data_IF_214893296186
#
_entry.id   IF_214893296186
#
_cell.length_a   1.000
_cell.length_b   1.000
_cell.length_c   1.000
_cell.angle_alpha   90.00
_cell.angle_beta   90.00
_cell.angle_gamma   90.00
#
_symmetry.space_group_name_H-M   'P 1'
#
loop_
_entity.id
_entity.type
_entity.pdbx_description
1 polymer ?
#
# COMPACT_ATOMS: atom_id res chain seq x y z
N UNK A 1 -37.77 -8.44 -8.73
CA UNK A 1 -38.20 -8.52 -9.99
C UNK A 1 -39.45 -9.13 -9.79
N UNK A 2 -39.15 -10.40 -9.07
CA UNK A 2 -40.42 -11.72 -9.12
C UNK A 2 -41.47 -11.51 -8.62
N UNK A 3 -41.20 -10.22 -7.11
CA UNK A 3 -42.29 -9.73 -6.87
C UNK A 3 -43.29 -8.97 -7.26
N UNK A 4 -42.57 -8.13 -8.56
CA UNK A 4 -43.48 -7.64 -9.47
C UNK A 4 -44.35 -8.15 -10.63
N UNK A 5 -43.64 -9.35 -10.70
CA UNK A 5 -44.51 -9.93 -11.66
C UNK A 5 -45.51 -10.65 -11.12
N UNK A 6 -45.34 -11.31 -9.77
CA UNK A 6 -46.18 -12.00 -9.39
C UNK A 6 -47.60 -10.50 -8.78
N UNK A 7 -47.28 -9.54 -8.42
CA UNK A 7 -48.12 -8.19 -8.13
C UNK A 7 -49.43 -8.45 -9.73
N UNK A 8 -48.41 -7.72 -10.73
CA UNK A 8 -48.42 -7.82 -12.02
C UNK A 8 -49.55 -9.10 -12.95
N UNK A 9 -49.30 -9.96 -12.54
CA UNK A 9 -49.67 -11.69 -12.66
C UNK A 9 -50.85 -11.51 -13.22
N UNK A 10 -52.14 -11.60 -12.37
CA UNK A 10 -53.30 -11.21 -12.64
C UNK A 10 -53.92 -10.71 -13.73
N UNK A 11 -53.22 -9.72 -14.78
CA UNK A 11 -53.31 -8.61 -15.66
C UNK A 11 -53.07 -9.05 -16.45
N UNK A 12 -51.81 -9.99 -16.85
CA UNK A 12 -51.32 -10.50 -17.92
C UNK A 12 -51.79 -11.98 -18.20
N UNK A 13 -52.21 -11.64 -19.40
CA UNK A 13 -51.91 -13.55 -20.71
C UNK A 13 -51.32 -13.72 -20.68
N UNK A 14 -51.19 -15.31 -20.51
CA UNK A 14 -50.55 -16.39 -20.33
C UNK A 14 -48.98 -15.92 -21.54
N UNK A 15 -48.99 -15.77 -22.31
CA UNK A 15 -47.93 -15.91 -23.68
C UNK A 15 -47.02 -14.49 -22.87
N UNK A 16 -47.89 -13.04 -22.52
CA UNK A 16 -47.16 -12.04 -21.57
C UNK A 16 -46.51 -12.69 -20.50
N UNK A 17 -47.01 -13.48 -19.73
CA UNK A 17 -46.38 -14.02 -18.72
C UNK A 17 -45.12 -14.86 -19.02
N UNK A 18 -45.48 -15.74 -19.86
CA UNK A 18 -43.89 -16.59 -20.06
C UNK A 18 -43.07 -15.79 -20.52
N UNK A 19 -43.30 -14.54 -21.86
CA UNK A 19 -42.27 -13.48 -22.16
C UNK A 19 -41.49 -13.35 -20.87
N UNK A 20 -42.38 -12.36 -19.42
CA UNK A 20 -41.93 -11.78 -18.84
C UNK A 20 -41.05 -12.95 -17.63
N UNK A 21 -41.46 -14.06 -17.51
CA UNK A 21 -40.27 -14.99 -16.90
C UNK A 21 -39.28 -15.70 -17.36
N UNK A 22 -39.42 -15.50 -18.90
CA UNK A 22 -37.94 -15.73 -19.28
C UNK A 22 -37.12 -14.66 -19.08
N UNK A 23 -37.61 -13.02 -19.37
CA UNK A 23 -36.62 -12.42 -19.38
C UNK A 23 -36.12 -12.20 -18.02
N UNK A 24 -37.12 -12.38 -16.87
CA UNK A 24 -36.96 -12.24 -15.45
C UNK A 24 -35.46 -13.47 -15.00
N UNK A 25 -35.68 -14.94 -15.51
CA UNK A 25 -34.89 -15.82 -15.09
C UNK A 25 -33.51 -15.40 -16.33
N UNK A 26 -33.45 -14.94 -17.17
CA UNK A 26 -32.31 -14.02 -17.86
C UNK A 26 -31.64 -13.01 -17.75
N UNK A 27 -32.75 -12.46 -16.72
CA UNK A 27 -31.97 -11.23 -15.55
C UNK A 27 -30.99 -11.83 -14.89
N UNK A 28 -31.51 -12.81 -13.76
CA UNK A 28 -31.22 -13.54 -12.82
C UNK A 28 -30.45 -14.07 -12.91
N UNK A 29 -29.88 -14.96 -14.02
CA UNK A 29 -28.99 -15.32 -14.65
C UNK A 29 -27.45 -14.67 -14.85
N UNK A 30 -27.99 -13.66 -15.80
CA UNK A 30 -26.88 -13.14 -16.02
C UNK A 30 -26.48 -12.02 -14.42
N UNK A 31 -27.54 -11.64 -13.68
CA UNK A 31 -27.11 -11.15 -12.48
C UNK A 31 -26.19 -12.32 -11.68
N UNK A 32 -26.31 -13.53 -11.59
CA UNK A 32 -25.08 -14.27 -10.95
C UNK A 32 -24.14 -14.81 -11.92
N UNK A 33 -24.27 -14.64 -12.86
CA UNK A 33 -22.59 -14.85 -13.65
C UNK A 33 -22.12 -13.72 -13.23
N UNK A 34 -22.50 -12.84 -13.67
CA UNK A 34 -21.41 -11.59 -12.99
C UNK A 34 -21.61 -11.94 -11.57
N UNK A 35 -22.41 -11.64 -10.86
CA UNK A 35 -21.80 -11.85 -9.44
C UNK A 35 -20.48 -12.66 -9.32
N UNK A 36 -20.19 -14.10 -10.01
CA UNK A 36 -19.61 -14.94 -9.81
C UNK A 36 -18.16 -14.46 -10.41
N UNK A 37 -18.25 -14.00 -11.56
CA UNK A 37 -17.26 -13.45 -12.96
C UNK A 37 -16.26 -12.18 -11.85
N UNK A 38 -17.16 -11.56 -11.02
CA UNK A 38 -16.63 -10.03 -10.20
C UNK A 38 -15.86 -10.59 -8.90
N UNK A 39 -16.95 -11.82 -8.29
CA UNK A 39 -16.60 -11.89 -6.64
C UNK A 39 -16.55 -13.78 -6.72
N UNK A 40 -16.30 -14.36 -7.75
CA UNK A 40 -15.99 -15.83 -7.61
C UNK A 40 -14.72 -16.35 -7.10
N UNK A 41 -14.61 -17.06 -6.85
CA UNK A 41 -12.87 -17.57 -6.67
C UNK A 41 -11.87 -17.30 -7.34
N UNK A 42 -12.32 -17.46 -8.74
CA UNK A 42 -11.05 -17.06 -9.80
C UNK A 42 -11.90 -16.00 -10.26
N UNK A 43 -12.71 -14.50 -9.71
CA UNK A 43 -13.49 -13.61 -10.25
C UNK A 43 -12.39 -12.35 -10.40
N UNK A 44 -12.83 -11.27 -10.82
CA UNK A 44 -11.97 -10.28 -11.20
C UNK A 44 -11.56 -9.56 -9.44
N UNK A 45 -12.33 -9.60 -8.51
CA UNK A 45 -11.96 -8.95 -7.17
C UNK A 45 -10.60 -9.86 -6.75
N UNK A 46 -10.40 -11.30 -7.00
CA UNK A 46 -8.97 -12.55 -6.50
C UNK A 46 -8.46 -12.10 -7.19
N UNK A 47 -8.52 -12.19 -8.48
CA UNK A 47 -7.12 -11.58 -9.35
C UNK A 47 -6.78 -10.80 -9.13
N UNK A 48 -7.34 -9.06 -8.94
CA UNK A 48 -6.95 -8.05 -8.24
C UNK A 48 -5.97 -8.19 -7.32
N UNK A 49 -6.92 -8.76 -6.40
CA UNK A 49 -5.96 -9.18 -4.98
C UNK A 49 -4.69 -9.73 -5.07
N UNK A 50 -4.60 -10.86 -5.72
CA UNK A 50 -3.35 -11.81 -6.57
C UNK A 50 -2.01 -10.90 -7.26
N UNK A 51 -2.46 -10.16 -7.93
CA UNK A 51 -2.11 -9.13 -8.84
C UNK A 51 -1.07 -7.96 -7.72
N UNK A 52 -2.11 -7.84 -6.87
CA UNK A 52 -1.57 -6.71 -5.95
C UNK A 52 -0.58 -7.04 -4.50
N UNK A 53 -0.76 -8.00 -4.33
CA UNK A 53 -0.31 -8.82 -3.19
C UNK A 53 1.41 -9.58 -3.60
N UNK A 54 1.40 -10.58 -4.52
CA UNK A 54 2.55 -11.21 -5.44
C UNK A 54 3.26 -10.26 -5.28
N UNK A 55 3.58 -8.66 -5.66
CA UNK A 55 5.12 -8.13 -6.35
C UNK A 55 5.32 -7.70 -4.48
N UNK A 56 4.28 -7.79 -3.58
CA UNK A 56 4.83 -7.39 -2.09
C UNK A 56 5.13 -8.59 -1.61
N UNK A 57 4.51 -9.97 -1.65
CA UNK A 57 4.94 -10.95 -1.48
C UNK A 57 7.07 -11.39 -2.02
N UNK A 58 7.09 -10.55 -3.32
CA UNK A 58 7.79 -11.21 -4.02
C UNK A 58 9.09 -10.17 -3.10
N UNK A 59 9.00 -9.40 -2.76
CA UNK A 59 10.01 -8.03 -2.04
C UNK A 59 9.90 -8.71 -1.03
N UNK A 60 9.13 -9.26 0.02
CA UNK A 60 8.99 -9.88 1.42
C UNK A 60 10.44 -10.97 0.94
N UNK A 61 10.11 -12.07 -0.07
CA UNK A 61 10.65 -13.09 -0.35
C UNK A 61 12.23 -12.59 -0.56
N UNK A 62 12.37 -11.98 -1.59
CA UNK A 62 13.46 -11.46 -1.56
C UNK A 62 14.31 -11.10 -0.77
N UNK A 63 13.56 -10.08 0.44
CA UNK A 63 14.54 -9.69 1.75
C UNK A 63 14.83 -10.54 2.49
N UNK A 64 13.71 -11.27 2.59
CA UNK A 64 14.11 -12.75 3.63
C UNK A 64 15.44 -13.85 2.84
N UNK A 65 15.68 -14.16 1.53
CA UNK A 65 16.85 -14.12 0.87
C UNK A 65 17.98 -14.09 0.81
N UNK A 66 18.20 -12.76 0.69
CA UNK A 66 19.29 -11.61 1.35
C UNK A 66 19.60 -11.32 2.44
N UNK A 67 18.68 -11.43 3.49
CA UNK A 67 19.47 -12.12 4.76
C UNK A 67 19.41 -13.41 5.70
N UNK A 68 19.05 -14.37 4.52
CA UNK A 68 18.99 -15.58 4.71
C UNK A 68 20.32 -16.18 4.30
N UNK A 69 20.34 -15.49 2.79
CA UNK A 69 21.56 -16.65 1.99
C UNK A 69 22.73 -17.08 2.68
N UNK A 70 23.29 -16.59 3.17
CA UNK A 70 24.79 -17.38 3.57
C UNK A 70 25.05 -17.58 4.76
N UNK A 71 23.67 -17.47 5.69
CA UNK A 71 23.97 -18.07 7.19
C UNK A 71 23.02 -18.77 7.56
N UNK A 72 22.08 -19.02 7.24
CA UNK A 72 20.54 -20.13 7.41
C UNK A 72 20.48 -20.83 5.88
N UNK A 73 20.87 -22.12 6.65
CA UNK A 73 19.71 -23.42 6.01
C UNK A 73 18.32 -23.41 5.41
N UNK A 74 17.69 -22.68 6.15
CA UNK A 74 16.23 -22.55 6.13
C UNK A 74 15.67 -21.44 6.75
N UNK A 75 14.56 -21.02 6.80
CA UNK A 75 13.73 -20.04 7.29
C UNK A 75 12.18 -20.48 7.16
N UNK A 76 11.61 -20.29 8.46
CA UNK A 76 10.23 -20.80 8.95
C UNK A 76 9.52 -19.50 9.37
N UNK A 77 8.16 -19.44 9.28
CA UNK A 77 6.95 -18.44 9.46
C UNK A 77 6.56 -19.21 10.35
N UNK A 78 6.87 -18.33 11.51
CA UNK A 78 6.31 -18.78 13.13
C UNK A 78 4.77 -18.74 13.32
N UNK A 79 4.52 -17.10 12.40
CA UNK A 79 3.22 -16.34 12.54
C UNK A 79 1.90 -16.51 11.73
N UNK A 80 2.25 -17.45 10.27
CA UNK A 80 1.24 -17.94 9.38
C UNK A 80 0.61 -18.82 9.86
N UNK A 81 -0.74 -18.37 9.32
CA UNK A 81 -2.07 -19.56 9.59
C UNK A 81 -1.94 -21.00 9.77
N UNK A 82 -0.84 -21.62 9.01
CA UNK A 82 -0.41 -22.69 8.39
C UNK A 82 0.96 -23.62 8.99
N UNK A 83 1.90 -22.53 10.26
CA UNK A 83 2.68 -23.20 10.96
C UNK A 83 2.33 -23.93 11.91
N UNK A 84 3.39 -25.29 11.06
CA UNK A 84 2.86 -26.78 12.09
C UNK A 84 4.25 -26.59 13.58
N UNK A 85 4.93 -25.21 13.69
CA UNK A 85 6.00 -24.95 14.59
C UNK A 85 5.18 -25.03 15.86
N UNK A 86 5.75 -25.92 17.00
CA UNK A 86 5.17 -26.00 18.38
C UNK A 86 5.81 -24.49 18.88
N UNK A 87 7.12 -24.28 18.64
CA UNK A 87 8.24 -23.53 19.35
C UNK A 87 9.15 -23.10 18.49
N UNK A 88 9.26 -21.30 18.64
CA UNK A 88 10.67 -20.75 18.23
C UNK A 88 11.07 -19.86 19.14
N UNK A 89 12.15 -19.80 19.50
CA UNK A 89 13.08 -18.40 20.38
C UNK A 89 12.80 -17.64 19.23
N UNK A 90 12.54 -16.46 19.99
CA UNK A 90 12.80 -14.86 19.93
C UNK A 90 14.25 -14.78 19.54
N UNK A 91 15.21 -15.05 19.88
CA UNK A 91 16.56 -15.08 19.59
C UNK A 91 16.78 -15.47 18.10
N UNK A 92 16.24 -16.24 17.89
CA UNK A 92 16.55 -16.32 16.12
C UNK A 92 15.29 -15.86 15.20
N UNK A 93 14.55 -15.29 15.68
CA UNK A 93 13.75 -14.31 14.81
C UNK A 93 14.55 -13.34 14.37
N UNK A 94 14.12 -13.37 13.05
CA UNK A 94 15.30 -12.04 11.72
C UNK A 94 13.76 -11.23 11.03
N UNK A 95 12.94 -11.34 11.54
CA UNK A 95 11.43 -10.12 11.27
C UNK A 95 11.93 -9.00 11.22
N UNK A 96 12.85 -8.17 11.77
CA UNK A 96 13.08 -6.75 11.99
C UNK A 96 14.47 -6.90 11.10
N UNK A 97 15.30 -7.52 10.44
CA UNK A 97 16.55 -7.37 9.79
C UNK A 97 15.39 -7.53 8.89
N UNK A 98 14.44 -8.59 8.09
CA UNK A 98 13.60 -8.41 6.76
C UNK A 98 13.01 -7.20 6.64
N UNK A 99 12.63 -6.52 7.40
CA UNK A 99 12.03 -5.07 7.86
C UNK A 99 13.01 -4.09 7.31
N UNK A 100 13.88 -4.02 8.25
CA UNK A 100 14.31 -3.34 7.64
C UNK A 100 15.43 -3.03 6.07
N UNK A 101 15.45 -4.63 6.30
CA UNK A 101 15.92 -4.62 4.51
C UNK A 101 14.69 -3.96 3.53
N UNK A 102 13.75 -4.23 3.65
CA UNK A 102 12.59 -3.46 3.24
C UNK A 102 12.23 -2.04 3.35
N UNK A 103 13.24 -1.20 4.13
CA UNK A 103 13.31 0.30 4.17
C UNK A 103 12.19 0.19 5.20
N UNK A 104 11.60 -0.49 6.07
CA UNK A 104 10.61 -0.07 6.79
C UNK A 104 11.06 -0.56 8.50
N UNK A 105 10.72 0.36 9.18
CA UNK A 105 11.57 0.55 10.94
C UNK A 105 10.44 -0.43 11.53
N UNK A 106 11.44 -1.05 12.28
CA UNK A 106 10.66 -2.34 13.39
C UNK A 106 9.29 -0.91 14.22
N UNK A 107 8.89 -1.50 14.52
CA UNK A 107 7.86 -0.82 15.67
C UNK A 107 9.15 -1.14 16.92
N UNK A 108 9.20 -0.23 17.94
CA UNK A 108 9.38 -0.37 19.19
C UNK A 108 8.83 -1.16 19.80
N UNK A 109 9.37 -2.16 20.00
CA UNK A 109 9.31 -3.31 21.17
C UNK A 109 9.32 -3.20 22.23
N UNK A 110 9.15 -2.78 23.91
CA UNK A 110 9.47 -2.05 24.80
C UNK A 110 10.37 -3.17 25.69
N UNK A 111 10.47 -4.48 24.54
CA UNK A 111 11.48 -5.42 25.41
C UNK A 111 12.95 -5.95 24.59
N UNK A 112 13.28 -4.74 23.63
CA UNK A 112 14.23 -4.89 22.53
C UNK A 112 15.57 -4.38 23.68
N UNK A 113 15.69 -4.66 24.70
CA UNK A 113 17.19 -3.74 25.38
C UNK A 113 18.20 -4.16 24.37
N UNK A 114 18.55 -3.43 23.36
CA UNK A 114 19.68 -3.06 22.31
C UNK A 114 19.59 -1.38 21.45
N UNK A 115 20.59 -0.82 22.14
CA UNK A 115 21.04 -0.01 21.99
C UNK A 115 22.14 0.05 20.45
N UNK A 116 22.49 0.66 19.67
CA UNK A 116 23.56 0.73 18.60
C UNK A 116 22.94 -0.01 17.29
N UNK A 117 22.27 0.35 16.45
CA UNK A 117 23.44 1.34 15.17
C UNK A 117 22.56 2.40 14.68
N UNK A 118 22.69 3.54 14.96
CA UNK A 118 22.59 5.04 14.36
C UNK A 118 23.62 5.16 13.73
N UNK A 119 23.87 4.32 12.24
CA UNK A 119 25.12 4.99 11.36
C UNK A 119 24.30 4.84 10.15
N UNK A 120 24.26 5.87 9.79
CA UNK A 120 24.01 5.98 8.40
C UNK A 120 22.48 5.36 7.62
N UNK A 121 21.87 6.44 7.68
CA UNK A 121 21.10 6.41 6.52
C UNK A 121 20.82 7.53 5.93
N UNK A 122 21.81 7.78 4.82
CA UNK A 122 21.96 8.92 4.13
C UNK A 122 20.58 9.37 4.01
N UNK A 123 20.54 11.30 3.50
CA UNK A 123 19.61 11.90 3.17
C UNK A 123 18.36 11.05 1.95
N UNK A 124 17.50 11.37 2.37
CA UNK A 124 16.58 10.70 1.04
C UNK A 124 17.18 12.15 -0.07
N UNK A 125 17.36 11.43 -1.47
CA UNK A 125 17.41 12.10 -2.54
C UNK A 125 16.14 13.34 -2.83
N UNK A 126 17.08 14.45 -2.61
CA UNK A 126 15.70 15.87 -2.65
C UNK A 126 15.06 15.70 -4.09
N UNK A 127 13.96 15.92 -3.91
CA UNK A 127 12.90 16.01 -4.93
C UNK A 127 13.17 16.72 -5.29
N UNK A 128 13.45 16.91 -6.54
CA UNK A 128 13.75 18.16 -7.67
C UNK A 128 13.06 17.87 -8.79
N UNK A 129 11.51 17.98 -9.00
CA UNK A 129 10.86 17.98 -10.03
C UNK A 129 9.91 18.43 -9.60
N UNK A 130 9.72 19.39 -9.19
CA UNK A 130 8.29 20.42 -9.65
C UNK A 130 9.06 21.80 -10.19
N UNK A 131 9.25 21.95 -11.59
CA UNK A 131 8.69 23.06 -12.26
C UNK A 131 7.32 23.46 -12.13
N UNK A 132 7.32 24.56 -11.86
CA UNK A 132 5.91 25.01 -11.77
C UNK A 132 6.32 26.60 -11.95
N UNK A 133 6.46 27.52 -13.05
CA UNK A 133 5.88 28.92 -13.30
C UNK A 133 4.98 28.74 -14.03
N UNK A 134 3.81 29.43 -13.94
CA UNK A 134 3.87 30.88 -14.63
C UNK A 134 2.66 31.83 -14.08
N UNK A 135 2.28 33.62 -14.60
CA UNK A 135 3.31 34.27 -14.20
C UNK A 135 2.59 35.52 -14.21
N UNK A 136 3.23 36.21 -13.82
CA UNK A 136 2.90 38.16 -14.14
C UNK A 136 2.34 38.93 -13.35
N UNK A 137 2.75 39.97 -12.96
CA UNK A 137 1.91 40.86 -12.47
C UNK A 137 2.29 42.21 -11.44
N UNK A 138 3.23 43.34 -11.73
CA UNK A 138 4.51 44.05 -11.32
C UNK A 138 3.64 45.68 -10.26
N UNK A 139 4.49 46.06 -9.63
CA UNK A 139 4.82 47.49 -9.59
C UNK A 139 5.90 48.03 -8.53
N UNK A 140 6.22 48.91 -8.90
CA UNK A 140 6.83 49.95 -8.15
C UNK A 140 8.25 49.74 -7.32
N UNK A 141 9.36 50.48 -7.98
CA UNK A 141 10.32 50.92 -6.95
C UNK A 141 10.28 52.21 -6.12
N UNK A 142 10.88 52.80 -5.83
CA UNK A 142 12.56 52.78 -4.64
C UNK A 142 12.64 53.31 -3.63
N UNK A 143 13.89 53.09 -3.06
CA UNK A 143 14.41 54.11 -2.52
C UNK A 143 15.38 54.11 -1.44
N UNK A 144 16.17 53.91 -1.22
CA UNK A 144 17.49 54.51 -1.31
C UNK A 144 17.87 55.64 0.03
N UNK A 145 18.74 55.44 0.91
CA UNK A 145 19.98 56.54 1.34
C UNK A 145 20.35 56.36 2.49
N UNK A 146 21.65 56.00 2.59
CA UNK A 146 22.97 56.35 2.83
C UNK A 146 23.32 56.40 4.66
N UNK A 147 23.93 56.02 4.91
CA UNK A 147 24.83 57.09 5.26
C UNK A 147 26.60 55.67 6.06
N UNK A 148 27.24 56.52 5.96
CA UNK A 148 28.67 56.25 6.84
C UNK A 148 29.03 55.30 7.60
N UNK A 149 30.30 54.71 7.77
CA UNK A 149 31.40 55.49 8.13
C UNK A 149 32.16 54.80 9.68
N UNK A 150 33.53 54.44 8.96
CA UNK A 150 34.54 54.54 10.24
C UNK A 150 34.56 53.30 11.18
N UNK A 151 35.87 52.15 11.36
CA UNK A 151 37.06 52.49 11.64
C UNK A 151 37.04 52.70 13.16
N UNK A 152 38.11 51.39 13.68
CA UNK A 152 38.88 51.63 14.54
C UNK A 152 39.07 49.94 15.15
N UNK A 153 40.25 49.16 14.96
CA UNK A 153 41.72 49.35 15.66
C UNK A 153 41.33 48.33 16.73
N UNK A 154 42.07 47.34 16.86
CA UNK A 154 43.19 46.82 17.87
C UNK A 154 42.95 46.98 19.46
N UNK A 155 42.74 46.18 20.19
CA UNK A 155 44.40 45.52 21.36
C UNK A 155 43.34 44.84 21.86
N UNK A 156 44.46 43.34 22.46
CA UNK A 156 44.80 43.10 23.64
C UNK A 156 44.13 41.79 24.14
N UNK A 157 44.39 40.62 24.10
CA UNK A 157 45.86 40.38 25.09
C UNK A 157 46.14 38.55 24.77
#
# INVERSE_FOLDING_TARGET
MRDAFNAEAILLTEEMKRSRLDEIDRREREARDLQKKRFGPEGDLFKKRVELIQPIQDRVYNAVKEVAGQSYVAVFDVGGQSSNLLFASEKYDKSDSVLRKLGIRPGKDKNSGDTRDDEDFGEPPADNDRETTPPGGGKDSPQQRMDTGGSDQMKTK
#
